data_IF_794553484574
#
_entry.id   IF_794553484574
#
_cell.length_a   1.000
_cell.length_b   1.000
_cell.length_c   1.000
_cell.angle_alpha   90.00
_cell.angle_beta   90.00
_cell.angle_gamma   90.00
#
_symmetry.space_group_name_H-M   'P 1'
#
loop_
_entity.id
_entity.type
_entity.pdbx_description
1 polymer ?
#
# COMPACT_ATOMS: atom_id res chain seq x y z
N UNK A 1 -48.41 25.91 -44.65
CA UNK A 1 -48.54 26.62 -43.29
C UNK A 1 -46.63 27.11 -42.89
N UNK A 2 -46.53 28.07 -43.06
CA UNK A 2 -45.57 28.51 -41.38
C UNK A 2 -43.88 28.45 -41.91
N UNK A 3 -43.18 28.85 -42.39
CA UNK A 3 -41.95 29.49 -42.34
C UNK A 3 -41.22 29.46 -40.80
N UNK A 4 -39.77 28.67 -40.18
CA UNK A 4 -39.20 29.80 -39.58
C UNK A 4 -37.90 28.98 -39.98
N UNK A 5 -36.73 29.76 -39.96
CA UNK A 5 -35.36 29.74 -40.07
C UNK A 5 -34.81 30.06 -38.95
N UNK A 6 -33.49 29.90 -38.92
CA UNK A 6 -32.21 29.60 -37.66
C UNK A 6 -32.47 30.69 -36.96
N UNK A 7 -32.17 31.11 -35.45
CA UNK A 7 -30.99 31.92 -34.98
C UNK A 7 -30.11 31.16 -34.12
N UNK A 8 -28.76 31.48 -34.29
CA UNK A 8 -27.95 31.21 -33.65
C UNK A 8 -27.48 32.26 -32.52
N UNK A 9 -27.59 32.51 -31.49
CA UNK A 9 -26.98 33.09 -31.00
C UNK A 9 -26.26 32.42 -29.10
N UNK A 10 -25.44 32.28 -28.84
CA UNK A 10 -24.69 31.98 -27.49
C UNK A 10 -25.02 32.79 -26.25
N UNK A 11 -25.56 32.33 -25.27
CA UNK A 11 -25.42 33.21 -23.67
C UNK A 11 -24.17 33.19 -23.40
N UNK A 12 -23.30 34.21 -22.69
CA UNK A 12 -22.24 34.67 -22.29
C UNK A 12 -22.31 34.18 -20.61
N UNK A 13 -20.97 34.14 -20.25
CA UNK A 13 -20.56 33.29 -19.06
C UNK A 13 -21.56 34.18 -18.05
N UNK A 14 -21.62 33.38 -16.88
CA UNK A 14 -21.90 33.33 -15.32
C UNK A 14 -20.61 33.01 -14.37
N UNK A 15 -19.85 34.16 -14.37
CA UNK A 15 -18.79 33.93 -13.87
C UNK A 15 -19.24 34.08 -11.75
N UNK A 16 -18.61 32.94 -11.39
CA UNK A 16 -19.01 32.94 -9.52
C UNK A 16 -17.99 33.35 -8.90
N UNK A 17 -18.09 34.57 -8.23
CA UNK A 17 -17.85 35.36 -7.21
C UNK A 17 -16.09 34.63 -6.64
N UNK A 18 -15.13 35.41 -7.15
CA UNK A 18 -13.68 34.92 -6.66
C UNK A 18 -13.82 35.18 -4.96
N UNK A 19 -13.60 34.42 -3.91
CA UNK A 19 -13.21 34.93 -2.74
C UNK A 19 -11.87 35.78 -2.29
N UNK A 20 -11.99 37.00 -2.00
CA UNK A 20 -10.41 37.82 -1.61
C UNK A 20 -9.36 37.01 -0.13
N UNK A 21 -8.34 37.59 -0.67
CA UNK A 21 -7.62 37.08 0.39
C UNK A 21 -7.81 37.71 2.08
N UNK A 22 -7.54 37.16 2.84
CA UNK A 22 -7.70 38.64 4.19
C UNK A 22 -6.30 38.84 4.65
N UNK A 23 -5.98 39.86 4.81
CA UNK A 23 -4.90 40.69 4.84
C UNK A 23 -4.56 40.34 6.39
N UNK A 24 -3.82 39.73 6.91
CA UNK A 24 -3.72 39.61 8.69
C UNK A 24 -3.22 41.68 9.21
N UNK A 25 -4.09 42.01 10.03
CA UNK A 25 -3.86 43.74 10.54
C UNK A 25 -2.41 43.20 11.77
N UNK A 26 -1.28 44.18 11.80
CA UNK A 26 -0.12 44.37 12.76
C UNK A 26 -0.45 44.85 14.33
N UNK A 27 0.54 44.71 14.89
CA UNK A 27 0.03 44.95 16.39
C UNK A 27 1.00 46.35 16.54
N UNK A 28 -0.38 46.90 17.58
CA UNK A 28 0.36 48.08 18.27
C UNK A 28 1.00 48.18 19.98
N UNK A 29 1.90 48.52 19.86
CA UNK A 29 2.77 48.95 21.26
C UNK A 29 2.22 49.09 22.76
N UNK A 30 3.71 48.50 23.48
CA UNK A 30 3.50 48.42 25.68
C UNK A 30 3.47 49.78 25.23
N UNK A 31 2.81 50.02 27.12
CA UNK A 31 3.10 51.00 27.93
C UNK A 31 1.92 50.38 29.18
N UNK A 32 2.45 50.92 30.59
CA UNK A 32 1.63 50.29 31.67
C UNK A 32 0.83 50.44 32.84
N UNK A 33 0.37 50.22 33.44
CA UNK A 33 -0.47 50.44 34.79
C UNK A 33 -1.23 49.20 35.36
N UNK A 34 -0.90 49.01 36.28
CA UNK A 34 -1.67 48.69 38.24
C UNK A 34 -2.17 48.37 38.49
N UNK A 35 -2.04 47.64 39.27
CA UNK A 35 -2.94 46.79 40.44
C UNK A 35 -4.52 46.64 40.41
N UNK A 36 -5.36 45.72 40.94
CA UNK A 36 -5.85 45.56 41.64
C UNK A 36 -6.17 44.10 42.22
N UNK A 37 -5.80 43.59 43.33
CA UNK A 37 -5.63 42.78 44.11
C UNK A 37 -6.56 41.13 43.83
N UNK A 38 -6.28 39.92 44.48
CA UNK A 38 -7.26 39.21 45.16
C UNK A 38 -7.81 37.96 44.32
N UNK A 39 -7.36 36.82 44.06
CA UNK A 39 -8.36 35.52 44.13
C UNK A 39 -7.13 34.27 43.91
N UNK A 40 -7.60 33.39 45.14
CA UNK A 40 -6.42 31.88 44.47
C UNK A 40 -5.47 31.50 43.71
N UNK A 41 -4.53 31.38 44.35
CA UNK A 41 -3.30 29.89 44.02
C UNK A 41 -3.94 28.80 43.99
N UNK A 42 -4.45 28.68 42.76
CA UNK A 42 -4.47 27.41 42.16
C UNK A 42 -3.86 27.21 40.96
N UNK A 43 -2.32 26.29 41.00
CA UNK A 43 -2.14 26.49 40.09
C UNK A 43 -2.83 25.13 38.64
N UNK A 44 -3.28 25.88 37.37
CA UNK A 44 -3.62 25.30 36.24
C UNK A 44 -3.44 23.56 36.51
N UNK A 45 -4.48 23.20 36.41
CA UNK A 45 -4.14 21.83 36.26
C UNK A 45 -3.47 21.23 35.66
N UNK A 46 -2.54 20.41 35.63
CA UNK A 46 -1.16 20.04 34.65
C UNK A 46 -1.77 19.50 33.20
N UNK A 47 -1.50 20.42 31.96
CA UNK A 47 -1.83 19.99 30.68
C UNK A 47 -1.33 18.81 30.78
N UNK A 48 -2.77 17.59 30.09
CA UNK A 48 -2.05 16.18 30.24
C UNK A 48 -0.82 16.60 29.57
N UNK A 49 -0.36 15.28 29.52
CA UNK A 49 1.50 15.40 29.54
C UNK A 49 0.86 15.10 27.68
N UNK A 50 1.53 15.54 26.87
CA UNK A 50 1.36 14.83 25.50
C UNK A 50 1.78 13.50 25.39
N UNK A 51 1.08 12.48 25.84
CA UNK A 51 1.46 11.22 25.70
C UNK A 51 1.47 11.15 24.02
N UNK A 52 3.26 11.27 23.53
CA UNK A 52 3.58 10.98 22.33
C UNK A 52 3.56 9.49 22.46
N UNK A 53 3.26 8.57 21.21
CA UNK A 53 3.56 7.13 21.41
C UNK A 53 5.19 7.49 20.69
N UNK A 54 6.04 6.88 20.90
CA UNK A 54 7.53 6.83 20.57
C UNK A 54 7.44 5.26 19.80
N UNK A 55 7.80 5.90 18.04
CA UNK A 55 8.30 4.52 17.19
C UNK A 55 9.71 4.06 17.47
N UNK A 56 9.59 2.53 17.73
CA UNK A 56 11.28 2.52 17.48
C UNK A 56 11.46 1.48 16.56
N UNK A 57 12.46 1.77 15.31
CA UNK A 57 12.76 0.84 14.23
C UNK A 57 12.58 -0.70 14.53
N UNK A 58 12.59 -1.44 13.75
CA UNK A 58 12.72 -3.11 13.77
C UNK A 58 14.07 -3.60 14.09
N UNK A 59 14.66 -3.19 13.91
CA UNK A 59 15.87 -3.30 14.06
C UNK A 59 16.50 -3.29 15.59
N UNK A 60 15.75 -2.51 16.34
CA UNK A 60 15.90 -1.94 17.73
C UNK A 60 15.00 -2.54 18.69
N UNK A 61 13.98 -3.28 18.28
CA UNK A 61 13.17 -3.97 19.10
C UNK A 61 13.79 -4.87 19.58
N UNK A 62 14.29 -4.64 21.09
CA UNK A 62 14.60 -5.91 21.93
C UNK A 62 13.85 -7.27 22.21
N UNK A 63 14.19 -8.38 22.38
CA UNK A 63 12.95 -9.77 22.77
C UNK A 63 12.09 -9.08 24.21
N UNK A 64 11.14 -10.11 24.14
CA UNK A 64 10.24 -9.69 25.78
C UNK A 64 10.97 -10.78 26.71
N UNK A 65 11.03 -10.26 27.83
CA UNK A 65 11.93 -11.00 28.88
C UNK A 65 10.83 -11.67 29.44
N UNK A 66 9.46 -11.55 28.94
CA UNK A 66 8.57 -13.17 29.35
C UNK A 66 7.76 -13.30 28.26
N UNK A 67 7.81 -13.94 27.70
CA UNK A 67 7.12 -14.06 26.28
C UNK A 67 5.99 -15.17 26.44
N UNK A 68 6.04 -16.08 27.25
CA UNK A 68 4.92 -16.89 27.91
C UNK A 68 3.89 -16.05 28.85
N UNK A 69 4.09 -15.42 29.21
CA UNK A 69 2.97 -14.67 29.87
C UNK A 69 2.72 -13.57 29.27
N UNK A 70 3.12 -12.71 28.30
CA UNK A 70 2.62 -11.94 27.18
C UNK A 70 1.71 -12.71 26.46
N UNK A 71 2.44 -13.83 25.65
CA UNK A 71 1.45 -14.15 25.07
C UNK A 71 -0.10 -14.36 25.49
N UNK A 72 -0.36 -15.02 26.54
CA UNK A 72 -1.48 -15.05 26.98
C UNK A 72 -2.66 -13.52 27.32
N UNK A 73 -2.12 -12.61 27.28
CA UNK A 73 -2.61 -11.26 27.63
C UNK A 73 -2.93 -10.43 26.30
N UNK A 74 -1.62 -10.61 25.32
CA UNK A 74 -1.78 -10.02 24.16
C UNK A 74 -2.94 -9.46 23.66
N UNK A 75 -3.62 -10.92 23.13
CA UNK A 75 -4.62 -10.74 22.19
C UNK A 75 -6.26 -9.85 23.21
N UNK A 76 -6.16 -9.78 24.60
CA UNK A 76 -7.31 -8.87 25.08
C UNK A 76 -6.25 -7.72 25.28
N UNK A 77 -5.56 -7.39 25.61
CA UNK A 77 -4.54 -6.53 25.28
C UNK A 77 -5.18 -5.36 24.29
N UNK A 78 -5.03 -6.06 22.90
CA UNK A 78 -4.93 -5.48 21.84
C UNK A 78 -6.61 -5.30 21.76
N UNK A 79 -7.69 -5.82 22.26
CA UNK A 79 -8.90 -6.05 21.80
C UNK A 79 -9.31 -4.43 23.20
N UNK A 80 -8.63 -3.89 23.83
CA UNK A 80 -8.34 -2.68 24.69
C UNK A 80 -9.47 -1.19 24.20
N UNK A 81 -10.17 -0.86 24.31
CA UNK A 81 -10.23 0.37 24.40
C UNK A 81 -10.00 1.88 24.20
N UNK A 82 -8.65 1.19 25.37
CA UNK A 82 -7.86 2.24 25.12
C UNK A 82 -6.60 2.52 24.30
N UNK A 83 -6.90 3.33 23.35
CA UNK A 83 -6.02 2.93 22.04
C UNK A 83 -4.24 2.94 22.27
N UNK A 84 -4.29 3.33 23.60
CA UNK A 84 -2.63 3.71 23.80
C UNK A 84 -2.02 2.27 24.36
N UNK A 85 -2.78 1.45 25.17
CA UNK A 85 -2.66 0.32 25.01
C UNK A 85 -2.64 -0.91 24.18
N UNK A 86 -3.57 -0.52 23.05
CA UNK A 86 -3.24 -1.05 21.82
C UNK A 86 -2.00 -0.77 20.92
N UNK A 87 -1.49 0.27 21.42
CA UNK A 87 -0.18 0.59 20.65
C UNK A 87 1.19 -0.07 21.59
N UNK A 88 0.74 -0.21 22.42
CA UNK A 88 1.61 -1.07 23.70
C UNK A 88 1.70 -2.54 22.90
N UNK A 89 0.41 -2.98 23.73
CA UNK A 89 0.29 -4.20 22.47
C UNK A 89 0.89 -4.68 20.95
N UNK A 90 0.31 -3.71 20.27
CA UNK A 90 0.92 -4.03 18.76
C UNK A 90 2.60 -3.85 19.18
N UNK A 91 3.16 -3.11 19.70
CA UNK A 91 4.29 -3.32 20.01
C UNK A 91 5.24 -4.96 20.59
N UNK A 92 4.33 -5.31 21.30
CA UNK A 92 4.79 -6.46 22.03
C UNK A 92 4.16 -7.66 21.00
N UNK A 93 3.37 -7.28 19.67
CA UNK A 93 3.23 -7.97 18.56
C UNK A 93 4.21 -8.12 17.78
N UNK A 94 5.06 -7.34 17.35
CA UNK A 94 6.53 -6.62 16.70
C UNK A 94 7.74 -7.30 17.35
N UNK A 95 7.54 -7.73 18.43
CA UNK A 95 8.62 -8.19 19.39
C UNK A 95 8.34 -9.83 19.45
N UNK A 96 7.01 -10.14 19.34
CA UNK A 96 6.45 -11.60 19.24
C UNK A 96 7.10 -12.19 18.45
N UNK A 97 6.73 -10.75 16.70
CA UNK A 97 7.09 -11.25 15.53
C UNK A 97 8.16 -11.60 15.27
N UNK A 98 9.60 -11.05 15.96
CA UNK A 98 10.78 -11.06 15.65
C UNK A 98 11.62 -11.84 16.35
N UNK A 99 10.77 -12.05 17.64
CA UNK A 99 12.15 -12.93 18.57
C UNK A 99 11.54 -14.09 18.70
N UNK A 100 9.97 -14.27 18.59
CA UNK A 100 9.17 -15.15 19.50
C UNK A 100 8.45 -15.96 18.40
N UNK A 101 8.39 -16.33 16.95
CA UNK A 101 7.66 -16.72 15.97
C UNK A 101 6.83 -17.52 15.89
N UNK A 102 6.73 -18.86 17.07
CA UNK A 102 6.37 -20.04 17.26
C UNK A 102 5.41 -19.60 18.58
N UNK A 103 5.33 -18.66 19.38
CA UNK A 103 4.06 -18.14 20.46
C UNK A 103 3.11 -17.40 19.64
N UNK A 104 3.61 -16.38 18.58
CA UNK A 104 2.57 -15.65 17.97
C UNK A 104 1.87 -16.31 16.83
N UNK A 105 2.16 -17.78 16.32
CA UNK A 105 1.92 -18.21 14.83
C UNK A 105 0.27 -18.67 15.43
N UNK A 106 0.03 -19.20 15.90
CA UNK A 106 -1.05 -19.88 16.56
C UNK A 106 -2.19 -18.82 16.70
N UNK A 107 -2.17 -17.53 17.00
CA UNK A 107 -3.34 -16.19 16.68
C UNK A 107 -2.07 -15.43 15.45
N UNK A 108 -1.46 -15.64 14.62
CA UNK A 108 -1.32 -14.86 14.17
C UNK A 108 -2.47 -14.51 12.86
N UNK A 109 -3.46 -15.13 12.52
CA UNK A 109 -4.97 -14.46 12.16
C UNK A 109 -5.79 -13.47 12.48
N UNK A 110 -5.95 -13.92 13.83
CA UNK A 110 -6.52 -12.60 15.05
C UNK A 110 -6.10 -11.79 14.92
N UNK A 111 -4.48 -11.32 14.95
CA UNK A 111 -3.51 -10.63 15.10
C UNK A 111 -3.94 -9.18 13.92
N UNK A 112 -3.96 -10.44 12.91
CA UNK A 112 -3.94 -9.02 11.86
C UNK A 112 -5.62 -8.63 11.59
N UNK A 113 -6.56 -9.50 11.72
CA UNK A 113 -7.91 -8.97 11.87
C UNK A 113 -7.65 -7.83 12.74
N UNK A 114 -7.01 -7.83 14.45
CA UNK A 114 -7.11 -6.80 15.16
C UNK A 114 -6.26 -5.14 14.00
N UNK A 115 -5.02 -5.92 13.50
CA UNK A 115 -4.15 -4.44 12.78
C UNK A 115 -4.87 -3.90 11.83
N UNK A 116 -5.72 -4.95 10.60
CA UNK A 116 -6.59 -4.25 10.13
C UNK A 116 -7.69 -3.30 10.84
N UNK A 117 -8.27 -3.73 11.95
CA UNK A 117 -9.59 -2.72 12.59
C UNK A 117 -8.43 -1.80 13.07
N UNK A 118 -7.29 -1.63 13.55
CA UNK A 118 -6.29 -0.34 14.19
C UNK A 118 -6.02 0.64 13.23
N UNK A 119 -5.24 -0.26 12.28
CA UNK A 119 -5.95 1.08 10.75
C UNK A 119 -6.99 2.07 10.23
N UNK A 120 -7.61 1.38 10.69
CA UNK A 120 -9.17 2.25 10.33
C UNK A 120 -9.34 3.22 11.51
N UNK A 121 -8.64 3.44 13.00
CA UNK A 121 -8.77 4.25 13.30
C UNK A 121 -8.14 5.58 13.00
N UNK A 122 -9.11 6.94 13.32
CA UNK A 122 -8.49 8.32 13.06
C UNK A 122 -7.32 8.44 13.59
N UNK A 123 -6.85 8.10 15.10
CA UNK A 123 -5.50 8.15 15.33
C UNK A 123 -4.62 7.70 14.70
N UNK A 124 -3.27 8.72 14.20
CA UNK A 124 -2.22 8.35 13.31
C UNK A 124 -1.30 7.63 14.22
N UNK A 125 -0.80 7.58 15.61
CA UNK A 125 -0.18 6.86 16.14
C UNK A 125 -0.35 5.38 16.14
N UNK A 126 -1.88 5.21 16.94
CA UNK A 126 -2.07 3.88 16.25
C UNK A 126 -2.57 2.96 15.01
N UNK A 127 -2.91 4.22 13.75
CA UNK A 127 -2.80 3.77 12.47
C UNK A 127 -0.96 3.30 12.41
N UNK A 128 -0.38 3.97 12.35
CA UNK A 128 1.37 3.75 12.12
C UNK A 128 1.86 2.90 13.36
N UNK A 129 1.67 2.71 14.45
CA UNK A 129 2.15 1.18 14.56
C UNK A 129 1.35 0.21 14.15
N UNK A 130 0.12 0.32 13.75
CA UNK A 130 -0.50 -1.17 13.34
C UNK A 130 0.13 -1.39 11.88
N UNK A 131 0.90 -0.62 11.30
CA UNK A 131 1.35 -0.08 9.84
C UNK A 131 3.02 -1.16 10.06
N UNK A 132 3.98 -0.62 11.39
CA UNK A 132 4.70 -1.20 11.68
C UNK A 132 4.73 -2.45 12.09
N UNK A 133 4.12 -2.85 13.01
CA UNK A 133 3.58 -4.29 13.26
C UNK A 133 3.35 -5.30 12.02
N UNK A 134 2.70 -4.97 11.41
CA UNK A 134 2.45 -5.01 9.95
C UNK A 134 4.07 -5.54 8.68
N UNK A 135 4.40 -4.86 8.84
CA UNK A 135 5.87 -4.91 8.24
C UNK A 135 6.84 -5.89 9.07
N UNK A 136 6.76 -6.04 10.32
CA UNK A 136 7.46 -6.55 11.05
C UNK A 136 6.72 -8.56 10.96
N UNK A 137 5.50 -8.73 10.68
CA UNK A 137 5.34 -9.50 10.52
C UNK A 137 4.83 -10.00 9.20
N UNK A 138 5.42 -9.64 7.94
CA UNK A 138 5.78 -10.05 6.91
C UNK A 138 6.75 -10.44 6.62
N UNK A 139 7.99 -9.96 7.59
CA UNK A 139 9.37 -10.24 7.64
C UNK A 139 9.11 -11.37 8.48
N UNK A 140 8.67 -12.05 9.69
CA UNK A 140 8.31 -13.44 10.17
C UNK A 140 7.82 -13.93 9.72
N UNK A 141 6.66 -14.08 8.62
CA UNK A 141 5.43 -15.00 8.33
C UNK A 141 5.59 -14.85 7.03
N UNK A 142 6.19 -13.83 6.07
CA UNK A 142 6.04 -13.97 4.65
C UNK A 142 5.57 -15.11 4.31
N UNK A 143 6.03 -16.34 4.42
CA UNK A 143 6.10 -17.50 3.61
C UNK A 143 4.78 -18.60 4.05
N UNK A 144 3.91 -17.90 5.11
CA UNK A 144 2.77 -18.64 5.42
C UNK A 144 1.29 -17.79 5.85
N UNK A 145 1.50 -16.55 4.74
CA UNK A 145 0.91 -15.58 5.17
C UNK A 145 -0.07 -15.79 4.11
N UNK A 146 -0.03 -16.39 2.96
CA UNK A 146 -0.92 -16.17 1.89
C UNK A 146 -1.45 -17.52 2.04
N UNK A 147 -1.13 -18.87 2.85
CA UNK A 147 -1.73 -19.93 3.11
C UNK A 147 -2.39 -20.06 4.43
N UNK A 148 -2.01 -19.24 5.42
CA UNK A 148 -2.97 -19.22 6.39
C UNK A 148 -4.58 -18.63 6.16
N UNK A 149 -4.95 -17.79 5.44
CA UNK A 149 -6.09 -17.07 5.69
C UNK A 149 -6.57 -17.80 4.32
N UNK A 150 -6.92 -18.94 3.73
CA UNK A 150 -8.06 -19.60 2.79
C UNK A 150 -9.36 -18.85 3.25
N UNK A 151 -9.93 -19.07 4.42
CA UNK A 151 -11.27 -19.15 4.70
C UNK A 151 -11.76 -17.98 5.44
N UNK A 152 -10.55 -17.07 6.52
CA UNK A 152 -11.64 -15.72 6.89
C UNK A 152 -11.03 -14.56 6.23
N UNK A 153 -10.12 -14.77 5.32
CA UNK A 153 -9.65 -13.78 4.04
C UNK A 153 -8.88 -12.15 5.00
N UNK A 154 -7.85 -12.88 6.37
CA UNK A 154 -7.50 -12.01 7.49
C UNK A 154 -6.42 -10.96 6.49
N UNK A 155 -5.23 -11.79 5.39
CA UNK A 155 -4.84 -11.36 4.78
C UNK A 155 -4.70 -10.51 3.78
N UNK A 156 -6.04 -11.25 3.01
CA UNK A 156 -6.50 -10.51 2.33
C UNK A 156 -7.23 -8.92 1.94
N UNK A 157 -7.87 -8.21 3.76
CA UNK A 157 -7.99 -7.70 4.05
C UNK A 157 -6.66 -6.70 4.74
N UNK A 158 -5.58 -7.11 5.15
CA UNK A 158 -4.75 -6.62 5.63
C UNK A 158 -3.99 -5.69 4.27
N UNK A 159 -3.65 -6.92 3.68
CA UNK A 159 -3.15 -6.05 2.33
C UNK A 159 -3.92 -4.94 1.52
N UNK A 160 -5.59 -5.11 1.13
CA UNK A 160 -6.25 -4.20 0.96
C UNK A 160 -6.19 -2.71 1.75
N UNK A 161 -6.10 -2.88 3.30
CA UNK A 161 -5.88 -1.91 4.09
C UNK A 161 -4.44 -0.83 3.76
N UNK A 162 -3.98 -2.02 3.91
CA UNK A 162 -2.33 -1.39 3.31
C UNK A 162 -2.17 -0.60 2.37
N UNK A 163 -2.76 -1.10 1.15
CA UNK A 163 -2.72 -0.04 -0.02
C UNK A 163 -3.73 1.19 -0.15
N UNK A 164 -4.93 1.10 0.55
CA UNK A 164 -5.93 2.53 1.06
C UNK A 164 -5.08 3.05 1.79
N UNK A 165 -4.04 2.88 2.87
CA UNK A 165 -3.18 3.50 3.24
C UNK A 165 -1.80 4.15 2.58
N UNK A 166 -1.50 3.33 2.12
CA UNK A 166 0.06 4.15 0.84
C UNK A 166 -1.13 4.88 -0.03
N UNK A 167 -2.65 5.41 0.21
CA UNK A 167 -3.20 6.07 -1.16
C UNK A 167 -3.65 7.20 -0.46
N UNK A 168 -3.36 7.45 0.46
CA UNK A 168 -3.71 8.97 1.31
C UNK A 168 -2.40 9.69 1.74
N UNK A 169 -3.06 11.21 1.45
CA UNK A 169 -2.80 12.60 1.47
C UNK A 169 -1.85 12.43 2.92
N UNK A 170 -2.11 11.97 3.57
CA UNK A 170 -1.22 12.35 5.03
C UNK A 170 0.00 11.23 4.85
N UNK A 171 1.12 12.43 4.56
CA UNK A 171 2.33 11.96 4.47
C UNK A 171 3.16 10.84 5.47
N UNK A 172 2.55 11.30 6.79
CA UNK A 172 3.47 10.14 7.80
C UNK A 172 2.58 8.99 8.06
N UNK A 173 1.24 9.09 7.54
CA UNK A 173 0.99 7.16 7.82
C UNK A 173 1.01 6.78 6.54
N UNK A 174 1.24 7.40 4.86
CA UNK A 174 1.84 7.03 3.67
C UNK A 174 2.59 6.25 3.68
N UNK A 175 3.48 7.09 4.19
CA UNK A 175 5.10 6.73 4.06
C UNK A 175 5.94 5.19 4.49
N UNK A 176 4.41 5.19 5.98
CA UNK A 176 4.84 3.91 6.57
C UNK A 176 4.30 3.06 5.75
N UNK A 177 2.91 3.11 4.96
CA UNK A 177 2.21 2.07 4.30
C UNK A 177 3.05 1.46 3.06
N UNK A 178 3.73 2.63 2.49
CA UNK A 178 4.81 2.09 1.56
C UNK A 178 5.60 1.24 1.95
N UNK A 179 6.34 1.91 2.98
CA UNK A 179 7.55 0.46 4.07
C UNK A 179 6.79 -0.78 3.51
N UNK A 180 5.49 -0.71 4.25
CA UNK A 180 5.17 -2.39 4.47
C UNK A 180 4.63 -2.79 3.39
N UNK A 181 4.34 -2.42 2.35
CA UNK A 181 4.32 -2.64 1.13
C UNK A 181 5.58 -3.03 0.48
N UNK A 182 6.68 -2.36 0.61
CA UNK A 182 7.75 -2.67 0.25
C UNK A 182 8.16 -4.06 0.74
N UNK A 183 7.90 -4.16 2.17
CA UNK A 183 8.19 -5.41 3.00
C UNK A 183 7.22 -6.66 2.56
N UNK A 184 6.14 -6.40 2.50
CA UNK A 184 5.36 -7.56 1.58
C UNK A 184 5.91 -8.12 0.24
N UNK A 185 5.95 -7.24 -0.38
CA UNK A 185 6.49 -7.54 -1.56
C UNK A 185 8.05 -8.03 -1.42
N UNK A 186 8.78 -8.03 -0.69
CA UNK A 186 10.36 -8.57 -0.48
C UNK A 186 10.13 -9.85 0.01
N UNK A 187 9.27 -10.43 1.34
CA UNK A 187 9.55 -11.36 1.99
C UNK A 187 8.57 -12.07 2.17
N UNK A 188 7.42 -11.70 1.00
CA UNK A 188 6.40 -12.93 0.82
C UNK A 188 6.74 -13.16 -0.66
N UNK A 189 6.63 -15.23 -0.76
CA UNK A 189 7.01 -15.26 -2.43
C UNK A 189 5.74 -14.43 -3.52
N UNK A 190 6.12 -13.95 -4.75
CA UNK A 190 5.92 -13.55 -5.47
C UNK A 190 4.41 -14.20 -6.33
N UNK A 191 4.66 -15.20 -6.45
CA UNK A 191 3.74 -16.21 -7.03
C UNK A 191 2.17 -15.87 -6.26
N UNK A 192 1.93 -16.76 -4.87
CA UNK A 192 1.22 -16.63 -4.40
C UNK A 192 0.15 -15.26 -3.76
N UNK A 193 1.48 -13.63 -3.77
CA UNK A 193 1.14 -12.55 -3.53
C UNK A 193 0.47 -11.82 -4.93
N UNK A 194 0.74 -12.08 -5.88
CA UNK A 194 -0.05 -11.52 -7.33
C UNK A 194 -1.16 -11.94 -7.56
N UNK A 195 -1.40 -12.99 -6.87
CA UNK A 195 -2.98 -13.97 -7.13
C UNK A 195 -3.86 -12.86 -6.15
N UNK A 196 -3.17 -12.73 -4.95
CA UNK A 196 -3.96 -11.66 -4.07
C UNK A 196 -3.74 -10.11 -4.73
N UNK A 197 -3.19 -9.66 -5.25
CA UNK A 197 -3.05 -8.31 -5.95
C UNK A 197 -3.81 -8.28 -6.82
N UNK A 198 -4.14 -9.02 -7.67
CA UNK A 198 -4.74 -9.12 -8.84
C UNK A 198 -6.00 -8.40 -8.91
N UNK A 199 -6.93 -8.80 -8.08
CA UNK A 199 -7.74 -7.79 -7.85
C UNK A 199 -7.60 -6.72 -7.84
N UNK A 200 -7.00 -5.90 -6.84
CA UNK A 200 -6.42 -4.15 -6.09
C UNK A 200 -6.11 -3.22 -7.89
N UNK A 201 -5.62 -4.27 -8.89
CA UNK A 201 -5.01 -3.55 -10.21
C UNK A 201 -6.26 -2.91 -10.73
N UNK A 202 -7.87 -3.25 -10.44
CA UNK A 202 -8.97 -2.96 -11.24
C UNK A 202 -9.66 -2.47 -10.11
N UNK A 203 -9.56 -1.93 -8.77
CA UNK A 203 -9.95 -1.19 -7.97
C UNK A 203 -10.65 0.67 -8.27
N UNK A 204 -11.74 0.78 -8.25
CA UNK A 204 -12.37 1.94 -8.16
C UNK A 204 -11.65 3.40 -7.93
N UNK A 205 -10.72 3.22 -6.68
CA UNK A 205 -9.52 3.94 -6.67
C UNK A 205 -8.54 4.17 -7.23
N UNK A 206 -8.20 5.33 -8.00
CA UNK A 206 -6.91 4.76 -9.20
C UNK A 206 -5.93 4.91 -7.93
N UNK A 207 -5.17 5.53 -6.77
CA UNK A 207 -4.38 5.70 -6.14
C UNK A 207 -3.65 4.21 -5.55
N UNK A 208 -4.96 3.22 -5.27
CA UNK A 208 -4.86 1.99 -4.88
C UNK A 208 -4.56 1.35 -5.66
N UNK A 209 -5.14 1.52 -7.41
CA UNK A 209 -4.63 0.69 -8.29
C UNK A 209 -3.07 0.57 -8.53
N UNK A 210 -2.31 2.09 -8.58
CA UNK A 210 -1.05 2.60 -8.91
C UNK A 210 -0.55 1.78 -7.57
N UNK A 211 -1.32 1.52 -6.16
CA UNK A 211 0.15 1.18 -4.95
C UNK A 211 0.48 -0.51 -5.46
N UNK A 212 -1.08 -1.38 -5.93
CA UNK A 212 -1.02 -2.60 -6.24
C UNK A 212 -0.13 -2.58 -7.35
N UNK A 213 -0.34 -2.05 -8.80
CA UNK A 213 0.44 -2.03 -9.64
C UNK A 213 2.08 -2.02 -9.50
N UNK A 214 2.27 -1.38 -8.20
CA UNK A 214 3.89 -1.08 -7.70
C UNK A 214 4.14 -2.59 -7.43
N UNK A 215 3.17 -2.92 -5.99
CA UNK A 215 3.66 -4.07 -5.98
C UNK A 215 3.55 -5.32 -6.39
N UNK A 216 2.69 -5.66 -7.73
CA UNK A 216 2.99 -6.61 -8.80
C UNK A 216 4.46 -6.06 -9.13
N UNK A 217 4.57 -5.21 -9.32
CA UNK A 217 5.99 -4.82 -10.88
C UNK A 217 7.44 -5.49 -9.68
N UNK A 218 7.29 -5.17 -8.34
CA UNK A 218 8.36 -5.55 -7.47
C UNK A 218 8.16 -7.16 -7.31
N UNK A 219 7.20 -7.63 -7.82
CA UNK A 219 7.31 -9.00 -7.23
C UNK A 219 7.65 -9.85 -8.98
N UNK A 220 7.15 -9.35 -10.07
CA UNK A 220 7.46 -9.92 -10.78
C UNK A 220 8.77 -9.45 -11.15
N UNK A 221 9.25 -8.41 -10.81
CA UNK A 221 11.21 -7.93 -11.24
C UNK A 221 12.05 -8.83 -10.33
N UNK A 222 11.36 -10.19 -9.41
CA UNK A 222 12.14 -11.44 -8.56
C UNK A 222 12.00 -12.57 -9.13
N UNK A 223 10.81 -12.66 -10.29
CA UNK A 223 10.64 -13.78 -10.60
C UNK A 223 11.30 -14.50 -11.58
N UNK A 224 11.68 -15.91 -11.69
CA UNK A 224 12.31 -16.40 -12.73
C UNK A 224 11.07 -16.53 -13.62
N UNK A 225 11.49 -17.10 -14.88
CA UNK A 225 10.33 -17.48 -16.21
C UNK A 225 9.56 -18.54 -15.82
N UNK A 226 10.36 -19.75 -14.71
CA UNK A 226 9.52 -20.72 -15.12
C UNK A 226 8.39 -20.51 -14.05
N UNK A 227 8.38 -19.47 -12.46
CA UNK A 227 7.72 -18.63 -11.91
C UNK A 227 6.90 -17.57 -12.85
N UNK A 228 7.27 -17.03 -14.15
CA UNK A 228 6.38 -16.57 -14.48
C UNK A 228 5.07 -16.89 -15.47
N UNK A 229 5.61 -18.58 -16.27
CA UNK A 229 4.93 -19.15 -16.72
C UNK A 229 3.80 -19.93 -15.47
N UNK A 230 4.47 -20.41 -14.58
CA UNK A 230 3.35 -20.50 -13.71
C UNK A 230 2.27 -19.74 -13.39
N UNK A 231 2.47 -18.22 -13.33
CA UNK A 231 1.34 -17.47 -12.91
C UNK A 231 1.04 -17.64 -14.61
N UNK A 232 1.11 -17.02 -15.54
CA UNK A 232 1.06 -17.50 -17.05
C UNK A 232 1.78 -15.78 -17.84
N UNK A 233 2.10 -16.05 -18.55
CA UNK A 233 3.01 -14.59 -18.84
C UNK A 233 1.76 -13.71 -19.73
N UNK A 234 0.91 -14.42 -20.19
CA UNK A 234 0.13 -13.87 -21.16
C UNK A 234 -1.15 -13.15 -20.02
N UNK A 235 -1.07 -13.89 -18.74
CA UNK A 235 -1.81 -13.23 -17.94
C UNK A 235 -1.35 -11.61 -16.96
N UNK A 236 0.28 -11.46 -17.38
CA UNK A 236 1.38 -10.82 -16.52
C UNK A 236 0.72 -9.48 -17.77
N UNK A 237 1.09 -10.17 -18.81
CA UNK A 237 1.58 -9.07 -19.98
C UNK A 237 -0.05 -8.32 -20.31
N UNK A 238 -1.43 -8.75 -19.97
CA UNK A 238 -2.86 -8.57 -19.71
C UNK A 238 -2.92 -7.05 -18.93
N UNK A 239 -2.20 -7.99 -17.71
CA UNK A 239 -2.43 -6.37 -16.52
C UNK A 239 -1.63 -5.56 -16.49
N UNK A 240 -0.38 -5.67 -17.40
CA UNK A 240 0.42 -4.54 -18.04
C UNK A 240 -0.09 -3.77 -18.90
N UNK A 241 -0.57 -4.42 -19.98
CA UNK A 241 -1.63 -3.51 -20.68
C UNK A 241 -2.66 -2.53 -20.57
N UNK A 242 -3.28 -3.29 -19.43
CA UNK A 242 -4.70 -2.62 -18.91
C UNK A 242 -3.97 -1.18 -17.88
N UNK A 243 -3.17 -1.57 -17.60
CA UNK A 243 -2.22 -0.39 -16.05
C UNK A 243 -1.75 0.25 -17.32
N UNK A 244 -1.11 0.00 -18.32
CA UNK A 244 -0.48 1.60 -19.30
C UNK A 244 -1.50 2.21 -19.30
N UNK A 245 -2.75 1.99 -19.52
CA UNK A 245 -3.79 2.99 -19.91
C UNK A 245 -4.21 3.65 -18.33
N UNK A 246 -3.89 3.55 -17.51
CA UNK A 246 -3.76 3.93 -16.26
C UNK A 246 -3.77 5.65 -16.13
N UNK A 247 -5.04 6.32 -15.47
CA UNK A 247 -4.51 7.84 -15.45
C UNK A 247 -3.72 8.35 -14.62
N UNK A 248 -3.25 7.16 -13.30
CA UNK A 248 -1.70 7.34 -12.69
C UNK A 248 -0.98 7.54 -13.16
N UNK A 249 0.19 8.06 -13.49
CA UNK A 249 1.32 7.88 -14.15
C UNK A 249 2.44 6.27 -13.30
N UNK A 250 2.58 6.50 -11.75
CA UNK A 250 2.47 5.33 -11.39
C UNK A 250 2.44 4.18 -11.74
N UNK A 251 1.00 4.24 -11.83
CA UNK A 251 0.42 3.09 -12.44
C UNK A 251 1.01 2.30 -13.90
N UNK A 252 0.84 3.46 -14.69
CA UNK A 252 1.80 2.99 -16.30
C UNK A 252 2.89 3.04 -15.96
N UNK A 253 3.95 3.38 -15.36
CA UNK A 253 5.27 3.38 -15.15
C UNK A 253 5.91 1.47 -14.28
N UNK A 254 4.72 1.18 -13.29
CA UNK A 254 5.05 -0.08 -13.18
C UNK A 254 3.90 -0.75 -14.32
N UNK A 255 3.44 -0.74 -14.82
CA UNK A 255 3.25 -1.13 -15.99
C UNK A 255 3.97 -1.66 -16.97
N UNK A 256 4.88 -0.65 -17.25
CA UNK A 256 6.11 -0.83 -18.04
C UNK A 256 7.32 -1.41 -17.46
N UNK A 257 7.58 -1.62 -16.10
CA UNK A 257 8.73 -2.25 -15.81
C UNK A 257 8.05 -4.02 -15.77
N UNK A 258 6.46 -4.43 -15.85
CA UNK A 258 6.03 -5.57 -15.78
C UNK A 258 6.77 -6.22 -17.30
N UNK A 259 6.02 -4.82 -18.28
CA UNK A 259 6.36 -5.84 -19.68
C UNK A 259 7.85 -6.16 -19.82
N UNK A 260 8.99 -5.13 -19.22
CA UNK A 260 10.19 -5.23 -19.31
C UNK A 260 11.04 -6.51 -18.56
N UNK A 261 10.59 -6.68 -17.76
CA UNK A 261 10.46 -8.55 -17.11
C UNK A 261 9.95 -9.17 -17.97
N UNK A 262 8.83 -9.32 -18.07
CA UNK A 262 8.14 -10.62 -19.06
C UNK A 262 9.10 -10.60 -20.19
N UNK A 263 9.28 -9.06 -20.72
CA UNK A 263 10.28 -9.86 -22.17
C UNK A 263 11.16 -10.09 -22.19
N UNK A 264 11.72 -9.84 -20.73
CA UNK A 264 13.26 -10.66 -20.37
C UNK A 264 13.41 -11.66 -20.18
N UNK A 265 12.20 -12.46 -19.55
CA UNK A 265 12.01 -13.96 -19.27
C UNK A 265 11.84 -14.38 -20.68
N UNK A 266 10.87 -14.08 -21.48
CA UNK A 266 10.34 -14.82 -22.62
C UNK A 266 12.04 -15.00 -23.49
N UNK A 267 12.28 -13.48 -23.60
CA UNK A 267 13.41 -13.68 -24.97
C UNK A 267 14.86 -14.76 -24.36
N UNK A 268 14.92 -14.60 -22.99
CA UNK A 268 16.30 -15.83 -22.38
C UNK A 268 15.65 -17.38 -22.56
N UNK A 269 14.36 -17.29 -22.37
CA UNK A 269 13.39 -18.84 -23.06
C UNK A 269 13.87 -18.92 -24.04
N UNK A 270 13.16 -18.15 -24.88
CA UNK A 270 13.69 -18.39 -26.86
C UNK A 270 15.17 -18.51 -26.82
N UNK A 271 16.09 -18.02 -26.46
CA UNK A 271 17.81 -18.33 -26.49
C UNK A 271 17.63 -19.71 -26.20
N UNK A 272 17.37 -20.28 -24.85
CA UNK A 272 17.62 -21.67 -24.55
C UNK A 272 16.86 -22.44 -25.36
N UNK A 273 15.80 -22.33 -25.82
CA UNK A 273 15.16 -23.42 -27.18
C UNK A 273 16.00 -23.23 -28.76
N UNK A 274 16.92 -22.27 -28.51
CA UNK A 274 17.52 -22.37 -30.02
C UNK A 274 18.44 -23.29 -29.71
N UNK A 275 19.63 -23.18 -28.47
CA UNK A 275 20.73 -23.65 -28.46
C UNK A 275 20.05 -25.02 -28.22
N UNK A 276 18.82 -25.83 -28.12
CA UNK A 276 18.41 -27.23 -28.03
C UNK A 276 17.99 -27.25 -29.59
N UNK A 277 18.53 -28.40 -30.21
CA UNK A 277 18.31 -28.45 -31.76
C UNK A 277 17.48 -29.39 -31.94
N UNK A 278 16.06 -29.29 -31.13
CA UNK A 278 14.69 -29.41 -31.78
C UNK A 278 14.17 -28.37 -32.09
N UNK A 279 13.54 -28.33 -33.51
CA UNK A 279 13.21 -27.42 -34.58
C UNK A 279 11.98 -26.60 -34.11
N UNK A 280 11.41 -25.96 -33.18
CA UNK A 280 10.69 -25.01 -32.43
C UNK A 280 10.75 -23.44 -32.77
N UNK A 281 10.05 -22.64 -34.20
CA UNK A 281 10.01 -21.40 -34.85
C UNK A 281 9.87 -20.81 -32.99
N UNK A 282 10.97 -19.88 -33.35
CA UNK A 282 10.92 -18.66 -32.22
C UNK A 282 10.01 -18.03 -32.49
N UNK A 283 9.52 -17.67 -31.78
CA UNK A 283 8.06 -16.75 -31.76
C UNK A 283 8.61 -14.98 -31.36
N UNK A 284 8.19 -14.19 -32.21
CA UNK A 284 8.39 -13.39 -32.38
C UNK A 284 8.05 -12.52 -30.95
N UNK A 285 8.59 -11.52 -30.36
CA UNK A 285 8.01 -10.73 -29.07
C UNK A 285 6.47 -9.84 -30.31
N UNK A 286 6.72 -9.58 -30.58
CA UNK A 286 5.32 -8.58 -31.67
C UNK A 286 3.92 -9.96 -32.23
N UNK A 287 4.60 -10.92 -32.15
CA UNK A 287 3.79 -11.64 -32.76
C UNK A 287 3.18 -12.30 -31.53
N UNK A 288 3.80 -12.44 -30.70
CA UNK A 288 3.75 -12.87 -28.97
C UNK A 288 2.34 -11.70 -28.57
N UNK A 289 2.84 -10.63 -28.27
CA UNK A 289 2.25 -9.54 -28.30
C UNK A 289 0.49 -9.87 -28.82
N UNK A 290 0.71 -9.92 -30.38
CA UNK A 290 -0.64 -9.48 -31.24
C UNK A 290 -1.11 -10.56 -30.90
N UNK A 291 -0.92 -11.52 -30.76
CA UNK A 291 -1.72 -13.64 -30.84
C UNK A 291 -2.59 -13.23 -28.94
N UNK A 292 -1.97 -12.62 -27.85
CA UNK A 292 -2.27 -12.25 -26.89
C UNK A 292 -3.28 -10.97 -26.09
N UNK A 293 -3.42 -10.37 -26.83
CA UNK A 293 -3.67 -8.82 -26.98
C UNK A 293 -4.13 -8.28 -27.67
N UNK A 294 -5.40 -6.76 -27.49
CA UNK A 294 -6.30 -6.34 -28.38
C UNK A 294 -5.19 -5.46 -29.13
N UNK A 295 -5.59 -5.39 -30.72
CA UNK A 295 -4.67 -4.58 -31.75
C UNK A 295 -3.62 -3.47 -31.12
N UNK A 296 -4.56 -2.44 -30.40
CA UNK A 296 -3.99 -1.06 -29.97
C UNK A 296 -2.93 -1.37 -28.69
N UNK A 297 -3.75 -2.23 -27.78
CA UNK A 297 -2.41 -2.53 -27.09
C UNK A 297 -1.54 -3.73 -26.92
N UNK A 298 -1.34 -4.18 -28.33
CA UNK A 298 -0.67 -5.28 -28.28
C UNK A 298 0.60 -4.27 -29.15
N UNK A 299 0.37 -3.49 -30.57
CA UNK A 299 0.81 -2.14 -29.93
C UNK A 299 2.05 -1.44 -29.31
N UNK A 300 1.17 -1.10 -28.54
CA UNK A 300 1.86 -0.25 -26.97
C UNK A 300 2.91 -1.18 -26.19
N UNK A 301 2.26 -2.45 -26.33
CA UNK A 301 2.94 -3.33 -25.32
C UNK A 301 4.53 -3.24 -26.11
N UNK A 302 4.54 -3.87 -27.41
CA UNK A 302 5.41 -4.07 -28.02
C UNK A 302 6.62 -3.17 -28.25
N UNK A 303 6.20 -1.63 -28.32
CA UNK A 303 7.02 -0.49 -28.62
C UNK A 303 7.86 -0.08 -27.13
N UNK A 304 7.65 -0.27 -25.99
CA UNK A 304 7.93 -0.23 -24.40
C UNK A 304 9.28 -1.20 -24.88
N UNK A 305 9.46 -1.82 -24.92
CA UNK A 305 10.61 -2.75 -25.37
C UNK A 305 11.60 -1.86 -26.26
N UNK A 306 11.26 -1.64 -27.47
CA UNK A 306 12.42 -1.08 -28.26
C UNK A 306 12.86 0.47 -27.91
N UNK A 307 12.55 0.88 -26.45
CA UNK A 307 12.72 2.19 -26.22
C UNK A 307 13.97 2.50 -25.27
#
# INVERSE_FOLDING_TARGET
>A
MALRSLDNALPASLERPRKAPKISPAKPPLYPSINNENSSLTPPPPKPADQSIEYISSENLAALSDPQNKIKSVLEELESKDWIRVCEALNDVRRLALHHQSLLHPILENVMLVIVKSMKSPRSALCKTSIMASTDIFQSFGYLLPSISEDACAFDHLLLQLLMKASQDKKFVCEEAEKALEAMASFISSLPLIKKLQPCVNHANLRVRAKAAVSISKCVSKMDIETMKEFGLVVLLQIAAELLNDKLPEAREAARSIINSVHNGFSKNNELKVDDESSATTESWQDFCSSNLPPISAQSVAKIVLQ
#
